data_IF_310381290494
#
_entry.id   IF_310381290494
#
_cell.length_a   1.000
_cell.length_b   1.000
_cell.length_c   1.000
_cell.angle_alpha   90.00
_cell.angle_beta   90.00
_cell.angle_gamma   90.00
#
_symmetry.space_group_name_H-M   'P 1'
#
loop_
_entity.id
_entity.type
_entity.pdbx_description
1 polymer ?
#
# COMPACT_ATOMS: atom_id res chain seq x y z
N UNK A 1 5.67 -15.79 0.72
CA UNK A 1 6.43 -17.30 0.64
C UNK A 1 7.16 -17.43 -0.42
N UNK A 2 7.13 -16.75 -1.49
CA UNK A 2 7.74 -16.32 -2.62
C UNK A 2 9.59 -15.41 -2.32
N UNK A 3 9.38 -14.79 -0.78
CA UNK A 3 10.57 -14.13 -0.99
C UNK A 3 11.80 -15.21 -0.16
N UNK A 4 11.52 -15.81 0.59
CA UNK A 4 12.43 -16.95 1.15
C UNK A 4 12.77 -18.01 0.12
N UNK A 5 11.45 -18.46 -0.67
CA UNK A 5 11.53 -19.18 -2.08
C UNK A 5 12.41 -18.74 -3.06
N UNK A 6 12.42 -17.39 -3.06
CA UNK A 6 13.20 -16.27 -3.95
C UNK A 6 14.64 -16.59 -3.75
N UNK A 7 14.59 -16.37 -2.42
CA UNK A 7 16.06 -16.39 -1.74
C UNK A 7 16.84 -17.98 -2.54
N UNK A 8 16.46 -18.75 -1.85
CA UNK A 8 16.69 -19.95 -2.08
C UNK A 8 16.65 -20.63 -3.32
N UNK A 9 15.82 -20.22 -4.29
CA UNK A 9 16.21 -20.69 -5.88
C UNK A 9 17.26 -19.74 -6.22
N UNK A 10 17.25 -18.12 -6.17
CA UNK A 10 18.51 -17.29 -6.43
C UNK A 10 20.17 -17.87 -5.70
N UNK A 11 19.77 -18.26 -4.11
CA UNK A 11 21.08 -18.86 -3.76
C UNK A 11 21.37 -20.36 -4.75
N UNK A 12 20.52 -21.01 -5.47
CA UNK A 12 20.29 -22.03 -6.04
C UNK A 12 21.28 -22.41 -6.82
N UNK A 13 20.68 -21.30 -7.94
CA UNK A 13 21.34 -20.54 -9.28
C UNK A 13 22.43 -20.15 -9.20
N UNK A 14 22.88 -19.27 -7.85
CA UNK A 14 24.14 -18.49 -7.98
C UNK A 14 25.25 -19.92 -7.54
N UNK A 15 24.72 -20.83 -6.41
CA UNK A 15 25.57 -21.73 -6.61
C UNK A 15 25.93 -22.83 -7.94
N UNK A 16 24.94 -23.32 -8.64
CA UNK A 16 24.95 -24.11 -9.81
C UNK A 16 25.59 -23.28 -10.82
N UNK A 17 25.76 -21.89 -11.15
CA UNK A 17 26.00 -20.92 -12.27
C UNK A 17 27.85 -20.64 -11.93
N UNK A 18 28.12 -21.23 -10.72
CA UNK A 18 29.28 -21.36 -9.73
C UNK A 18 30.08 -22.40 -10.10
N UNK A 19 29.61 -23.76 -10.03
CA UNK A 19 30.05 -24.62 -9.86
C UNK A 19 30.02 -25.74 -11.44
N UNK A 20 29.10 -25.21 -12.80
CA UNK A 20 29.36 -25.28 -13.98
C UNK A 20 30.93 -24.57 -14.41
N UNK A 21 30.84 -23.14 -13.57
CA UNK A 21 32.02 -22.48 -14.16
C UNK A 21 33.15 -23.17 -13.64
N UNK A 22 33.54 -23.53 -12.62
CA UNK A 22 33.93 -23.55 -11.46
C UNK A 22 34.72 -25.21 -12.25
N UNK A 23 33.75 -26.51 -12.27
CA UNK A 23 34.13 -27.74 -13.06
C UNK A 23 34.58 -27.69 -14.48
N UNK A 24 34.35 -26.19 -15.19
CA UNK A 24 34.36 -26.85 -16.71
C UNK A 24 34.92 -25.75 -17.75
N UNK A 25 35.35 -24.67 -16.96
CA UNK A 25 35.88 -23.10 -17.85
C UNK A 25 36.82 -23.53 -18.62
N UNK A 26 37.38 -24.16 -18.65
CA UNK A 26 38.15 -24.78 -20.07
C UNK A 26 37.91 -25.33 -21.05
N UNK A 27 36.91 -25.90 -20.80
CA UNK A 27 36.07 -26.74 -21.50
C UNK A 27 35.27 -26.31 -22.05
N UNK A 28 34.84 -24.77 -21.82
CA UNK A 28 33.46 -24.41 -22.04
C UNK A 28 33.18 -23.57 -23.51
N UNK A 29 34.36 -23.20 -23.93
CA UNK A 29 34.82 -22.30 -24.95
C UNK A 29 36.47 -22.05 -25.42
N UNK A 30 37.10 -22.46 -26.18
CA UNK A 30 38.57 -21.96 -26.38
C UNK A 30 38.94 -20.43 -26.87
N UNK A 31 37.49 -19.81 -26.74
CA UNK A 31 37.66 -17.98 -26.62
C UNK A 31 38.11 -17.73 -25.54
N UNK A 32 38.86 -17.01 -25.23
CA UNK A 32 40.05 -16.12 -24.28
C UNK A 32 39.33 -15.21 -23.41
N UNK A 33 38.24 -14.09 -24.27
CA UNK A 33 37.28 -13.59 -24.42
C UNK A 33 36.42 -13.59 -23.00
N UNK A 34 35.77 -14.95 -23.36
CA UNK A 34 34.56 -15.97 -22.99
C UNK A 34 35.06 -16.28 -21.84
N UNK A 35 36.09 -16.81 -21.47
CA UNK A 35 36.75 -17.24 -20.54
C UNK A 35 37.00 -16.33 -19.14
N UNK A 36 37.19 -14.82 -19.95
CA UNK A 36 37.56 -13.52 -18.85
C UNK A 36 36.41 -13.07 -18.26
N UNK A 37 35.19 -13.20 -19.19
CA UNK A 37 33.64 -12.37 -18.57
C UNK A 37 33.53 -14.27 -17.85
N UNK A 38 33.62 -15.11 -17.52
CA UNK A 38 33.66 -16.56 -16.85
C UNK A 38 34.26 -16.22 -15.58
N UNK A 39 35.14 -15.35 -15.71
CA UNK A 39 36.17 -15.59 -14.47
C UNK A 39 35.28 -14.60 -14.00
N UNK A 40 35.49 -13.20 -14.23
CA UNK A 40 35.19 -11.87 -13.82
C UNK A 40 32.95 -11.74 -13.11
N UNK A 41 33.08 -12.93 -13.68
CA UNK A 41 31.29 -13.29 -13.12
C UNK A 41 31.38 -14.12 -12.23
N UNK A 42 32.29 -15.05 -11.94
CA UNK A 42 32.39 -15.52 -10.88
C UNK A 42 33.17 -15.16 -9.74
N UNK A 43 33.69 -14.25 -9.82
CA UNK A 43 34.71 -13.31 -8.63
C UNK A 43 33.52 -12.31 -8.17
N UNK A 44 32.87 -11.88 -9.29
CA UNK A 44 31.18 -11.02 -9.11
C UNK A 44 30.36 -12.10 -8.05
N UNK A 45 29.62 -13.31 -8.16
CA UNK A 45 29.08 -14.46 -7.54
C UNK A 45 29.78 -14.35 -6.52
N UNK A 46 31.08 -14.70 -6.37
CA UNK A 46 31.48 -14.97 -4.92
C UNK A 46 31.58 -13.92 -4.42
N UNK A 47 31.68 -12.63 -4.27
CA UNK A 47 32.19 -11.19 -3.39
C UNK A 47 30.25 -10.74 -3.28
N UNK A 48 29.33 -11.16 -4.29
CA UNK A 48 28.20 -10.42 -3.93
C UNK A 48 27.22 -11.72 -3.38
N UNK A 49 26.60 -10.80 -2.09
CA UNK A 49 25.36 -11.56 -1.56
C UNK A 49 24.49 -11.66 -2.65
N UNK A 50 23.73 -12.78 -2.27
CA UNK A 50 22.26 -13.51 -3.51
C UNK A 50 21.44 -12.19 -3.63
N UNK A 51 21.22 -11.37 -2.94
CA UNK A 51 20.41 -10.53 -2.43
C UNK A 51 21.07 -9.30 -3.46
N UNK A 52 22.02 -8.99 -3.60
CA UNK A 52 22.63 -8.00 -4.27
C UNK A 52 23.08 -7.90 -5.58
N UNK A 53 23.64 -9.13 -6.24
CA UNK A 53 23.51 -9.48 -7.48
C UNK A 53 22.76 -8.62 -8.62
N UNK A 54 21.48 -8.87 -8.66
CA UNK A 54 20.54 -7.87 -9.27
C UNK A 54 21.07 -6.06 -8.99
N UNK A 55 21.45 -5.89 -8.38
CA UNK A 55 21.54 -4.43 -8.46
C UNK A 55 22.72 -4.30 -8.89
N UNK A 56 23.87 -5.14 -9.03
CA UNK A 56 24.91 -5.35 -9.51
C UNK A 56 24.94 -4.28 -11.44
N UNK A 57 24.82 -3.65 -11.66
CA UNK A 57 25.17 -3.43 -12.94
C UNK A 57 25.91 -3.78 -14.08
N UNK A 58 27.49 -4.07 -13.46
CA UNK A 58 28.16 -5.00 -13.85
C UNK A 58 28.07 -6.35 -14.34
N UNK A 59 27.42 -6.61 -13.22
CA UNK A 59 26.69 -8.06 -13.31
C UNK A 59 26.26 -8.34 -14.63
N UNK A 60 25.13 -7.44 -14.43
CA UNK A 60 24.05 -7.81 -16.06
C UNK A 60 24.91 -7.59 -17.49
N UNK A 61 26.14 -6.70 -16.97
CA UNK A 61 26.59 -5.76 -18.31
C UNK A 61 27.53 -7.52 -18.97
N UNK A 62 27.59 -8.17 -17.86
CA UNK A 62 28.62 -8.97 -18.06
C UNK A 62 27.54 -10.36 -18.44
N UNK A 63 26.67 -10.67 -17.63
CA UNK A 63 25.77 -11.41 -17.92
C UNK A 63 25.00 -11.19 -19.55
N UNK A 64 25.01 -10.17 -20.41
CA UNK A 64 24.59 -9.63 -21.47
C UNK A 64 25.35 -9.80 -22.50
N UNK A 65 27.19 -9.46 -22.01
CA UNK A 65 27.76 -9.70 -23.11
C UNK A 65 28.14 -11.28 -23.67
N UNK A 66 27.95 -12.60 -22.15
CA UNK A 66 28.14 -13.27 -22.18
C UNK A 66 26.59 -13.95 -22.90
N UNK A 67 25.71 -13.52 -22.80
CA UNK A 67 24.72 -14.45 -24.01
C UNK A 67 25.06 -13.62 -25.01
N UNK A 68 25.53 -12.74 -25.65
CA UNK A 68 26.05 -12.09 -26.88
C UNK A 68 26.87 -13.10 -27.57
N UNK A 69 27.92 -13.75 -26.51
CA UNK A 69 28.83 -14.26 -27.60
C UNK A 69 28.05 -16.23 -27.69
N UNK A 70 27.02 -16.54 -26.89
CA UNK A 70 26.63 -17.23 -26.83
C UNK A 70 25.85 -17.74 -27.96
N UNK A 71 25.43 -16.80 -28.13
CA UNK A 71 24.28 -16.48 -29.43
C UNK A 71 25.28 -16.41 -30.84
N UNK A 72 26.22 -15.86 -30.94
CA UNK A 72 27.30 -15.55 -31.81
C UNK A 72 27.85 -17.49 -32.13
N UNK A 73 28.37 -18.37 -31.09
CA UNK A 73 29.12 -19.15 -30.94
C UNK A 73 27.96 -20.27 -31.16
N UNK A 74 26.35 -20.50 -32.02
CA UNK A 74 25.33 -21.69 -32.39
C UNK A 74 25.84 -22.20 -33.43
N UNK A 75 26.97 -21.33 -34.81
CA UNK A 75 26.62 -21.69 -35.94
C UNK A 75 27.80 -22.45 -36.20
N UNK A 76 28.50 -23.42 -35.24
CA UNK A 76 29.82 -24.20 -35.60
C UNK A 76 30.56 -25.39 -34.90
N UNK A 77 30.02 -26.33 -35.66
CA UNK A 77 30.56 -27.85 -35.08
C UNK A 77 29.88 -28.85 -34.65
N UNK A 78 29.96 -30.44 -35.24
CA UNK A 78 28.92 -31.60 -35.61
C UNK A 78 29.76 -32.45 -34.55
N UNK A 79 30.66 -31.72 -33.52
CA UNK A 79 31.47 -32.77 -32.71
C UNK A 79 30.73 -33.52 -31.10
N UNK A 80 30.67 -34.23 -30.53
CA UNK A 80 30.41 -34.96 -29.61
C UNK A 80 30.69 -34.32 -28.20
N UNK A 81 31.52 -33.26 -28.31
CA UNK A 81 32.46 -32.57 -27.54
C UNK A 81 31.70 -31.33 -27.20
N UNK A 82 30.81 -30.57 -28.62
CA UNK A 82 30.34 -29.70 -28.95
C UNK A 82 28.59 -30.04 -28.19
N UNK A 83 27.97 -31.22 -27.75
CA UNK A 83 26.66 -31.35 -27.87
C UNK A 83 26.65 -31.14 -26.17
N UNK A 84 27.65 -31.68 -25.72
CA UNK A 84 28.12 -31.64 -24.34
C UNK A 84 28.03 -30.22 -23.53
N UNK A 85 29.38 -29.08 -24.56
CA UNK A 85 29.61 -28.10 -23.95
C UNK A 85 27.92 -26.50 -24.34
N UNK A 86 27.34 -27.61 -25.41
CA UNK A 86 25.92 -26.54 -25.87
C UNK A 86 25.02 -27.08 -24.51
N UNK A 87 24.81 -28.09 -24.13
CA UNK A 87 24.17 -28.41 -22.92
C UNK A 87 24.51 -27.93 -21.62
N UNK A 88 25.78 -27.16 -21.10
CA UNK A 88 26.24 -26.61 -20.14
C UNK A 88 25.97 -25.04 -20.13
N UNK A 89 26.01 -24.52 -21.83
CA UNK A 89 25.79 -23.35 -21.84
C UNK A 89 24.27 -22.87 -21.48
N UNK A 90 23.71 -23.81 -22.37
CA UNK A 90 22.07 -23.56 -22.25
C UNK A 90 21.87 -23.94 -21.09
N UNK A 91 22.60 -24.63 -19.67
CA UNK A 91 22.33 -24.46 -18.78
C UNK A 91 22.33 -23.51 -17.62
N UNK A 92 23.51 -22.52 -18.14
CA UNK A 92 23.75 -21.29 -17.67
C UNK A 92 22.69 -20.26 -18.10
N UNK A 93 22.42 -20.26 -19.16
CA UNK A 93 21.47 -19.49 -20.07
C UNK A 93 20.01 -19.40 -19.39
N UNK A 94 19.88 -20.55 -18.93
CA UNK A 94 18.53 -20.82 -18.16
C UNK A 94 18.78 -20.26 -17.00
N UNK A 95 19.80 -20.76 -15.99
CA UNK A 95 19.91 -19.87 -14.60
C UNK A 95 20.16 -18.17 -14.76
N UNK A 96 20.66 -17.76 -15.84
CA UNK A 96 20.90 -16.49 -16.27
C UNK A 96 19.08 -16.13 -16.80
N UNK A 97 18.04 -16.70 -17.52
CA UNK A 97 17.02 -16.64 -17.78
C UNK A 97 16.11 -16.63 -16.37
N UNK A 98 16.42 -17.44 -15.67
CA UNK A 98 15.65 -17.75 -14.50
C UNK A 98 15.98 -16.14 -13.31
N UNK A 99 17.54 -16.06 -13.55
CA UNK A 99 17.73 -14.75 -12.59
C UNK A 99 17.39 -13.37 -13.41
N UNK A 100 16.98 -13.48 -15.00
CA UNK A 100 17.07 -12.52 -15.77
C UNK A 100 15.34 -12.31 -15.53
N UNK A 101 14.13 -13.34 -15.40
CA UNK A 101 13.16 -13.24 -15.53
C UNK A 101 12.19 -12.65 -14.36
N UNK A 102 13.36 -13.12 -13.25
CA UNK A 102 13.10 -12.42 -11.52
C UNK A 102 12.71 -10.91 -11.65
N UNK A 103 13.76 -10.14 -12.85
CA UNK A 103 14.02 -8.83 -13.37
C UNK A 103 13.16 -8.09 -14.01
N UNK A 104 12.40 -9.61 -15.07
CA UNK A 104 11.24 -8.95 -16.10
C UNK A 104 10.36 -8.02 -16.25
N UNK A 105 9.77 -7.85 -14.69
CA UNK A 105 8.95 -7.00 -14.73
C UNK A 105 9.63 -5.92 -15.28
N UNK A 106 9.64 -5.53 -16.46
CA UNK A 106 9.99 -3.70 -16.96
C UNK A 106 9.07 -3.11 -16.43
N UNK A 107 9.74 -2.25 -15.64
CA UNK A 107 9.55 -1.01 -14.69
C UNK A 107 9.22 -0.74 -13.39
N UNK A 108 10.08 -1.66 -12.76
CA UNK A 108 10.01 -1.69 -11.23
C UNK A 108 10.93 -1.75 -11.07
N UNK A 109 12.15 -0.68 -10.43
CA UNK A 109 13.46 -0.96 -9.85
C UNK A 109 13.03 -0.92 -8.23
N UNK A 110 12.80 -2.02 -8.03
CA UNK A 110 12.67 -1.93 -6.21
C UNK A 110 13.85 -1.53 -5.59
N UNK A 111 14.27 -0.49 -4.93
CA UNK A 111 15.12 -0.43 -3.94
C UNK A 111 15.15 -0.41 -2.46
N UNK A 112 15.93 -1.79 -1.97
CA UNK A 112 15.41 -1.49 -0.61
C UNK A 112 16.63 -1.29 0.06
N UNK A 113 15.88 -0.44 0.50
CA UNK A 113 17.71 0.33 1.48
C UNK A 113 17.58 -0.82 2.74
N UNK A 114 18.61 -1.56 3.47
CA UNK A 114 18.87 -1.76 4.76
C UNK A 114 18.32 -3.08 4.98
N UNK A 115 18.46 -3.80 3.59
CA UNK A 115 18.36 -5.29 2.96
C UNK A 115 19.01 -6.46 3.88
N UNK A 116 20.05 -6.37 4.48
CA UNK A 116 20.49 -6.43 5.32
C UNK A 116 20.31 -6.69 6.91
N UNK A 117 19.78 -5.54 7.38
CA UNK A 117 18.78 -5.72 8.62
C UNK A 117 17.23 -6.57 9.06
N UNK A 118 16.93 -6.20 7.06
CA UNK A 118 15.50 -6.62 7.02
C UNK A 118 15.51 -8.30 7.07
N UNK A 119 16.71 -8.54 6.91
CA UNK A 119 16.89 -10.17 6.43
C UNK A 119 17.35 -10.82 7.96
N UNK A 120 18.04 -10.01 8.74
CA UNK A 120 18.04 -10.32 10.54
C UNK A 120 16.82 -10.35 11.40
N UNK A 121 15.74 -9.02 10.66
CA UNK A 121 14.64 -8.81 11.02
C UNK A 121 13.30 -10.49 10.40
N UNK A 122 13.49 -10.84 9.61
CA UNK A 122 12.84 -11.91 8.99
C UNK A 122 12.67 -12.68 9.88
N UNK A 123 14.32 -13.22 9.74
CA UNK A 123 15.10 -14.23 10.93
C UNK A 123 14.42 -14.39 12.07
N UNK A 124 14.47 -13.08 13.00
CA UNK A 124 14.18 -12.95 14.20
C UNK A 124 12.57 -12.60 14.52
N UNK A 125 11.52 -12.97 13.28
CA UNK A 125 10.39 -13.09 12.98
C UNK A 125 9.39 -11.48 13.57
N UNK A 126 10.44 -10.14 13.59
CA UNK A 126 9.95 -8.61 13.70
C UNK A 126 8.77 -7.89 12.53
N UNK A 127 9.94 -8.66 11.44
CA UNK A 127 9.10 -7.79 10.50
C UNK A 127 7.77 -8.81 9.58
N UNK A 128 6.84 -8.02 9.17
CA UNK A 128 5.36 -8.59 8.36
C UNK A 128 5.64 -8.04 7.61
N UNK A 129 5.01 -9.26 6.02
CA UNK A 129 4.56 -8.66 5.00
C UNK A 129 3.18 -8.95 4.23
N UNK A 130 2.49 -8.22 4.21
CA UNK A 130 0.92 -8.58 4.15
C UNK A 130 0.54 -7.90 3.21
N UNK A 131 -0.04 -8.96 2.58
CA UNK A 131 -1.57 -8.87 1.15
C UNK A 131 -2.86 -8.11 1.59
N UNK A 132 -3.58 -7.19 1.53
CA UNK A 132 -4.73 -7.29 1.61
C UNK A 132 -5.28 -7.17 -0.23
N UNK A 133 -6.16 -7.72 -1.01
CA UNK A 133 -7.04 -7.39 -1.50
C UNK A 133 -7.95 -7.01 -1.68
N UNK A 134 -8.81 -6.74 -2.91
CA UNK A 134 -9.33 -5.36 -3.29
C UNK A 134 -11.05 -6.11 -2.43
N UNK A 135 -11.28 -7.11 -2.92
CA UNK A 135 -12.77 -7.62 -2.02
C UNK A 135 -12.24 -8.51 -0.56
N UNK A 136 -12.18 -7.53 0.31
CA UNK A 136 -12.35 -7.85 1.84
C UNK A 136 -13.45 -8.08 2.37
N UNK A 137 -13.40 -9.27 3.50
CA UNK A 137 -14.66 -9.98 3.61
C UNK A 137 -14.04 -10.80 4.93
N UNK A 138 -13.17 -10.01 5.63
CA UNK A 138 -13.37 -10.34 6.93
C UNK A 138 -14.15 -11.08 7.73
N UNK A 139 -14.46 -11.90 8.13
CA UNK A 139 -15.83 -11.57 9.27
C UNK A 139 -14.70 -12.23 11.14
N UNK A 140 -14.83 -11.12 11.85
CA UNK A 140 -14.54 -11.04 13.25
C UNK A 140 -15.22 -12.56 13.54
N UNK A 141 -14.93 -13.66 14.49
CA UNK A 141 -15.71 -14.63 14.99
C UNK A 141 -15.49 -14.64 15.87
N UNK A 142 -17.25 -14.21 16.75
CA UNK A 142 -17.71 -14.16 18.71
C UNK A 142 -17.09 -15.30 18.91
N UNK A 143 -16.29 -15.33 20.12
CA UNK A 143 -15.70 -16.24 20.96
C UNK A 143 -16.27 -15.83 22.57
N UNK A 144 -16.59 -16.62 22.78
CA UNK A 144 -16.77 -17.03 24.49
C UNK A 144 -16.06 -17.95 25.36
N UNK A 145 -15.14 -18.98 24.27
CA UNK A 145 -14.16 -19.60 25.29
C UNK A 145 -13.20 -19.32 24.92
N UNK A 146 -11.79 -19.21 26.22
CA UNK A 146 -10.38 -19.08 26.31
C UNK A 146 -10.16 -20.28 24.24
N UNK A 147 -9.04 -19.68 24.06
CA UNK A 147 -8.25 -20.82 23.13
C UNK A 147 -6.43 -20.03 23.03
N UNK A 148 -5.95 -21.01 22.70
CA UNK A 148 -4.44 -20.61 22.69
C UNK A 148 -4.25 -20.39 21.04
N UNK A 149 -3.83 -19.00 21.49
CA UNK A 149 -3.61 -18.78 20.38
C UNK A 149 -2.14 -18.94 19.39
N UNK A 150 -0.92 -19.55 20.26
CA UNK A 150 -0.04 -19.68 19.99
C UNK A 150 0.42 -20.82 18.40
N UNK A 151 -0.85 -21.50 18.36
CA UNK A 151 -1.19 -22.26 17.21
C UNK A 151 -0.62 -21.68 16.03
N UNK A 152 -0.97 -19.87 16.03
CA UNK A 152 -1.29 -19.47 14.90
C UNK A 152 0.63 -18.34 14.36
N UNK A 153 1.15 -18.43 15.71
CA UNK A 153 2.60 -18.12 14.95
C UNK A 153 3.05 -18.03 14.17
N UNK A 154 3.40 -19.40 13.29
CA UNK A 154 3.97 -19.89 12.53
C UNK A 154 3.14 -19.00 11.59
N UNK A 155 1.87 -19.08 11.04
CA UNK A 155 0.70 -18.43 10.47
C UNK A 155 1.36 -16.81 10.22
N UNK A 156 1.76 -15.92 11.37
CA UNK A 156 1.80 -14.37 11.60
C UNK A 156 3.20 -14.43 10.81
N UNK A 157 4.18 -15.32 10.98
CA UNK A 157 5.16 -14.96 10.65
C UNK A 157 5.68 -15.31 9.08
N UNK A 158 4.75 -16.60 8.54
CA UNK A 158 5.11 -16.67 7.24
C UNK A 158 4.01 -16.54 6.28
N UNK A 159 2.72 -16.46 6.72
CA UNK A 159 1.72 -16.37 5.91
C UNK A 159 1.36 -14.76 5.18
N UNK A 160 1.32 -14.36 4.07
CA UNK A 160 1.17 -12.49 3.72
C UNK A 160 -0.18 -12.57 3.56
N UNK A 161 -1.26 -13.26 3.57
CA UNK A 161 -2.40 -13.28 3.14
C UNK A 161 -3.73 -14.01 4.17
N UNK A 162 -2.78 -14.23 5.17
CA UNK A 162 -4.09 -14.96 6.65
C UNK A 162 -4.66 -13.87 6.83
N UNK A 163 -6.13 -14.53 7.61
CA UNK A 163 -7.02 -13.74 8.04
C UNK A 163 -7.19 -14.00 9.37
N UNK A 164 -5.68 -13.37 10.06
CA UNK A 164 -5.88 -13.37 11.47
C UNK A 164 -6.58 -12.43 12.29
N UNK A 165 -6.77 -11.49 11.74
CA UNK A 165 -8.07 -10.55 12.45
C UNK A 165 -9.75 -11.12 12.49
N UNK A 166 -9.77 -12.33 12.25
CA UNK A 166 -10.93 -12.99 12.69
C UNK A 166 -11.10 -13.71 14.01
N UNK A 167 -9.88 -13.57 14.67
CA UNK A 167 -9.46 -14.10 16.04
C UNK A 167 -9.17 -12.80 17.23
N UNK A 168 -9.57 -11.55 16.37
CA UNK A 168 -9.88 -10.62 17.41
C UNK A 168 -10.41 -10.13 18.81
N UNK A 169 -11.99 -11.26 18.48
CA UNK A 169 -12.46 -11.36 20.07
C UNK A 169 -12.32 -12.44 20.95
N UNK A 170 -11.59 -13.59 20.54
CA UNK A 170 -10.78 -14.23 20.81
C UNK A 170 -9.79 -13.85 21.74
N UNK A 171 -8.99 -12.84 20.67
CA UNK A 171 -7.76 -12.49 21.84
C UNK A 171 -7.95 -11.37 22.62
N UNK A 172 -9.35 -10.27 22.72
CA UNK A 172 -9.76 -9.69 23.40
C UNK A 172 -10.03 -10.35 24.80
N UNK A 173 -10.80 -11.50 24.45
CA UNK A 173 -11.32 -12.24 25.56
C UNK A 173 -10.35 -12.68 26.23
N UNK A 174 -9.41 -12.92 25.83
CA UNK A 174 -7.49 -13.97 26.25
C UNK A 174 -7.04 -12.99 27.55
N UNK A 175 -6.74 -11.75 27.02
CA UNK A 175 -5.83 -10.15 27.87
C UNK A 175 -7.11 -10.20 28.64
N UNK A 176 -8.51 -9.74 28.78
CA UNK A 176 -9.50 -9.90 29.98
C UNK A 176 -9.09 -11.12 30.97
N UNK A 177 -9.08 -12.30 30.47
CA UNK A 177 -8.84 -13.38 31.22
C UNK A 177 -7.11 -13.15 32.10
N UNK A 178 -6.24 -12.86 31.04
CA UNK A 178 -5.01 -12.97 31.51
C UNK A 178 -5.16 -11.46 33.06
N UNK A 179 -5.29 -10.67 32.81
CA UNK A 179 -5.06 -9.59 33.41
C UNK A 179 -5.80 -9.80 34.88
N UNK A 180 -7.39 -10.37 34.63
CA UNK A 180 -7.88 -11.39 36.10
C UNK A 180 -6.93 -12.13 36.51
N UNK A 181 -6.16 -13.02 36.03
CA UNK A 181 -5.39 -14.14 36.61
C UNK A 181 -4.39 -13.27 36.55
N UNK A 182 -3.75 -12.15 36.41
CA UNK A 182 -2.95 -11.62 37.04
C UNK A 182 -2.88 -10.63 38.07
N UNK A 183 -4.10 -10.45 38.52
CA UNK A 183 -4.55 -9.21 39.99
C UNK A 183 -4.83 -10.78 41.14
N UNK A 184 -5.48 -11.94 40.52
CA UNK A 184 -5.99 -12.56 41.53
C UNK A 184 -5.17 -13.93 42.10
N UNK A 185 -4.14 -14.00 40.84
CA UNK A 185 -3.06 -15.07 41.31
C UNK A 185 -1.93 -14.66 41.47
N UNK A 186 -1.14 -13.48 40.69
CA UNK A 186 -0.11 -13.27 40.77
C UNK A 186 0.49 -12.16 41.73
N UNK A 187 -0.76 -11.06 41.67
CA UNK A 187 -0.80 -9.37 42.35
C UNK A 187 -0.07 -8.64 41.66
N UNK A 188 -0.06 -9.59 40.34
CA UNK A 188 0.82 -8.45 39.36
C UNK A 188 0.16 -7.30 38.63
N UNK A 189 0.38 -6.32 39.23
CA UNK A 189 -0.29 -5.13 39.30
C UNK A 189 0.24 -4.48 37.77
N UNK A 190 1.70 -4.13 37.44
CA UNK A 190 2.04 -3.84 36.50
C UNK A 190 1.99 -3.93 35.12
N UNK A 191 1.60 -5.35 34.85
CA UNK A 191 0.89 -6.36 33.99
C UNK A 191 0.01 -6.11 33.86
N UNK A 192 -1.44 -5.77 34.63
CA UNK A 192 -2.83 -5.64 34.73
C UNK A 192 -2.94 -3.91 33.93
N UNK A 193 -2.31 -3.01 34.81
CA UNK A 193 -1.91 -1.87 34.18
C UNK A 193 -2.02 -1.65 32.76
N UNK A 194 -0.81 -2.55 32.41
CA UNK A 194 -0.63 -2.25 30.75
C UNK A 194 -1.84 -2.97 29.88
N UNK A 195 -2.37 -3.77 30.19
CA UNK A 195 -3.84 -4.15 29.15
C UNK A 195 -4.52 -3.09 29.31
N UNK A 196 -4.53 -2.09 31.15
CA UNK A 196 -5.42 -1.37 30.76
C UNK A 196 -5.34 0.01 30.01
N UNK A 197 -3.88 0.37 29.96
CA UNK A 197 -3.19 0.96 28.71
C UNK A 197 -4.08 0.91 27.47
N UNK A 198 -3.57 -0.56 27.21
CA UNK A 198 -3.71 -1.17 25.33
C UNK A 198 -5.31 -1.36 25.68
N UNK A 199 -5.92 -1.46 26.33
CA UNK A 199 -7.45 -0.94 26.26
C UNK A 199 -8.36 0.22 25.84
N UNK A 200 -7.31 1.32 27.20
CA UNK A 200 -7.20 2.78 26.60
C UNK A 200 -7.57 2.95 25.27
N UNK A 201 -6.01 2.50 24.58
CA UNK A 201 -5.84 3.06 23.52
C UNK A 201 -6.71 2.39 21.86
N UNK A 202 -7.27 1.04 22.43
CA UNK A 202 -7.94 0.55 21.73
C UNK A 202 -9.15 1.49 21.65
N UNK A 203 -10.17 1.84 22.94
CA UNK A 203 -11.00 2.72 22.73
C UNK A 203 -11.09 3.86 22.12
N UNK A 204 -9.60 4.44 21.84
CA UNK A 204 -9.24 6.14 21.35
C UNK A 204 -9.36 5.91 19.96
N UNK A 205 -9.19 4.56 19.42
CA UNK A 205 -8.87 4.00 18.13
C UNK A 205 -10.36 3.87 17.70
N UNK A 206 -11.22 3.23 18.32
CA UNK A 206 -12.72 3.21 18.16
C UNK A 206 -13.18 4.96 17.79
N UNK A 207 -12.99 5.44 19.19
CA UNK A 207 -13.72 6.44 19.08
C UNK A 207 -13.09 7.73 17.71
N UNK A 208 -11.49 7.23 17.01
CA UNK A 208 -11.84 7.99 16.02
C UNK A 208 -12.15 7.08 14.79
N UNK A 209 -11.71 6.09 14.59
CA UNK A 209 -13.39 5.27 13.47
C UNK A 209 -14.04 5.71 13.18
N UNK A 210 -15.08 5.68 14.33
CA UNK A 210 -16.40 5.55 14.54
C UNK A 210 -17.05 7.34 14.86
N UNK A 211 -16.23 8.56 14.38
CA UNK A 211 -16.31 9.57 15.17
C UNK A 211 -17.07 9.73 15.58
N UNK A 212 -17.20 9.38 17.09
CA UNK A 212 -17.91 9.71 17.96
C UNK A 212 -17.04 9.20 19.37
N UNK A 213 -16.75 10.39 20.42
CA UNK A 213 -16.35 10.21 21.68
C UNK A 213 -17.08 9.68 22.45
N UNK A 214 -18.62 8.76 22.44
CA UNK A 214 -18.75 8.05 23.42
C UNK A 214 -18.77 6.97 22.89
N UNK A 215 -17.80 6.13 21.60
CA UNK A 215 -17.99 4.56 21.18
C UNK A 215 -17.08 4.26 22.00
N UNK A 216 -16.70 3.23 23.07
CA UNK A 216 -16.33 2.19 23.79
C UNK A 216 -16.18 0.62 24.17
N UNK A 217 -15.50 -0.33 23.73
CA UNK A 217 -15.74 -1.38 23.78
C UNK A 217 -16.31 -1.87 25.19
N UNK A 218 -17.47 -2.83 25.12
CA UNK A 218 -17.64 -3.32 26.41
C UNK A 218 -17.94 -4.52 26.55
N UNK A 219 -17.53 -5.23 27.82
CA UNK A 219 -17.19 -6.79 28.09
C UNK A 219 -18.33 -6.94 28.84
N UNK A 220 -18.98 -7.84 28.43
CA UNK A 220 -20.15 -8.83 29.29
C UNK A 220 -19.60 -9.86 29.71
N UNK A 221 -19.09 -9.91 31.33
CA UNK A 221 -18.84 -10.82 31.82
C UNK A 221 -18.89 -12.35 31.71
N UNK A 222 -20.43 -11.94 32.03
CA UNK A 222 -21.45 -13.50 32.34
C UNK A 222 -21.64 -13.66 30.97
N UNK A 223 -21.61 -13.65 29.83
CA UNK A 223 -22.02 -13.98 28.52
C UNK A 223 -20.36 -14.03 28.01
N UNK A 224 -19.43 -13.31 28.27
CA UNK A 224 -17.94 -13.45 27.85
C UNK A 224 -17.99 -13.13 26.46
N UNK A 225 -18.58 -11.94 26.23
CA UNK A 225 -19.07 -11.35 24.83
C UNK A 225 -18.73 -9.76 24.96
N UNK A 226 -17.77 -9.22 23.89
CA UNK A 226 -17.91 -8.04 23.78
C UNK A 226 -18.95 -7.30 22.71
N UNK A 227 -18.81 -6.20 22.80
CA UNK A 227 -19.82 -5.27 22.47
C UNK A 227 -19.57 -3.63 22.01
N UNK A 228 -19.81 -3.26 20.98
CA UNK A 228 -19.44 -1.62 20.72
C UNK A 228 -20.87 -0.89 21.13
N UNK A 229 -20.41 -0.23 22.32
CA UNK A 229 -21.46 1.19 22.78
C UNK A 229 -21.02 2.29 21.85
N UNK A 230 -21.89 3.02 21.33
CA UNK A 230 -22.14 4.52 20.63
C UNK A 230 -23.04 4.67 20.76
N UNK A 231 -23.21 6.12 21.69
CA UNK A 231 -24.37 6.66 22.72
C UNK A 231 -25.41 5.83 23.12
N UNK A 232 -26.18 5.80 22.59
CA UNK A 232 -27.40 4.42 22.79
C UNK A 232 -27.74 3.47 22.26
N UNK A 233 -26.43 3.08 21.38
CA UNK A 233 -26.80 1.60 19.90
C UNK A 233 -25.85 0.71 20.77
N UNK A 234 -25.97 -0.76 21.30
CA UNK A 234 -25.26 -1.49 21.52
C UNK A 234 -25.37 -2.24 20.05
N UNK A 235 -23.89 -2.59 19.74
CA UNK A 235 -23.53 -3.75 18.37
C UNK A 235 -22.72 -4.73 18.60
N UNK A 236 -22.25 -5.29 17.91
CA UNK A 236 -21.04 -6.51 17.97
C UNK A 236 -20.31 -5.76 16.87
N UNK A 237 -18.76 -6.76 16.82
CA UNK A 237 -17.94 -6.58 15.62
C UNK A 237 -18.85 -7.11 14.20
N UNK A 238 -19.98 -8.72 14.59
CA UNK A 238 -20.39 -9.12 13.41
C UNK A 238 -21.26 -8.41 12.54
N UNK A 239 -21.79 -7.44 13.65
CA UNK A 239 -22.64 -6.39 12.89
C UNK A 239 -22.54 -5.17 12.17
N UNK A 240 -21.21 -5.02 12.19
CA UNK A 240 -20.33 -3.62 11.30
C UNK A 240 -21.13 -3.66 9.56
N UNK A 241 -21.10 -2.24 9.45
CA UNK A 241 -21.00 -2.07 7.90
C UNK A 241 -19.86 -2.97 6.96
N UNK A 242 -20.18 -3.04 5.76
CA UNK A 242 -19.17 -3.43 4.95
C UNK A 242 -18.13 -2.42 5.19
N UNK A 243 -18.11 -0.88 4.98
CA UNK A 243 -17.01 -0.32 4.80
C UNK A 243 -16.19 -0.44 6.50
N UNK A 244 -17.04 -0.56 7.46
CA UNK A 244 -16.17 -0.70 8.90
C UNK A 244 -15.69 -2.15 8.71
N UNK A 245 -16.00 -3.07 8.15
CA UNK A 245 -15.54 -4.26 8.35
C UNK A 245 -14.39 -4.39 7.56
N UNK A 246 -14.44 -3.96 6.64
CA UNK A 246 -13.34 -3.69 5.46
C UNK A 246 -11.92 -2.94 6.17
N UNK A 247 -12.07 -1.66 7.09
CA UNK A 247 -10.76 -1.27 7.83
C UNK A 247 -10.99 -1.88 9.03
N UNK A 248 -11.57 -2.90 9.70
CA UNK A 248 -11.14 -4.15 10.22
C UNK A 248 -10.21 -5.35 10.07
N UNK A 249 -10.82 -5.58 8.81
CA UNK A 249 -10.28 -6.66 8.49
C UNK A 249 -8.33 -6.63 8.16
N UNK A 250 -8.31 -4.83 8.06
CA UNK A 250 -6.13 -5.00 7.74
C UNK A 250 -6.35 -4.68 9.55
N UNK A 251 -6.68 -3.97 10.28
CA UNK A 251 -6.64 -3.20 11.34
C UNK A 251 -5.94 -4.19 12.75
N UNK A 252 -7.22 -5.18 12.65
CA UNK A 252 -7.49 -6.54 13.76
C UNK A 252 -6.57 -7.16 12.66
N UNK A 253 -6.07 -7.33 11.63
CA UNK A 253 -4.98 -8.51 11.41
C UNK A 253 -3.61 -8.56 11.76
N UNK A 254 -2.99 -6.76 11.21
CA UNK A 254 -1.79 -6.50 12.06
C UNK A 254 -1.93 -6.53 13.18
N UNK A 255 -2.74 -6.31 14.26
CA UNK A 255 -3.04 -6.33 15.65
C UNK A 255 -2.84 -6.95 16.34
N UNK A 256 -3.37 -8.65 15.63
CA UNK A 256 -3.31 -9.75 15.56
C UNK A 256 -1.87 -10.38 15.84
N UNK A 257 -0.99 -9.51 14.03
CA UNK A 257 -0.12 -10.10 14.24
C UNK A 257 1.20 -9.55 15.24
N UNK A 258 1.22 -8.22 15.48
CA UNK A 258 1.60 -7.75 16.76
C UNK A 258 1.90 -8.54 17.74
N UNK A 259 0.71 -9.03 18.44
CA UNK A 259 0.42 -10.00 19.54
C UNK A 259 0.83 -10.91 19.09
N UNK A 260 0.63 -11.56 18.33
CA UNK A 260 1.63 -13.47 17.86
C UNK A 260 2.85 -12.86 17.77
N UNK A 261 3.95 -12.41 17.54
CA UNK A 261 4.75 -11.70 17.57
C UNK A 261 5.49 -11.11 19.02
N UNK A 262 4.88 -11.14 19.56
CA UNK A 262 5.01 -10.37 21.10
C UNK A 262 5.80 -8.94 20.87
N UNK A 263 4.96 -8.09 20.17
CA UNK A 263 5.44 -7.19 20.34
C UNK A 263 4.18 -5.88 19.76
N UNK A 264 4.32 -4.53 20.28
CA UNK A 264 3.70 -3.59 20.38
C UNK A 264 2.87 -3.24 19.16
N UNK A 265 1.68 -2.74 18.58
CA UNK A 265 1.22 -2.46 17.64
C UNK A 265 2.27 -1.17 16.75
N UNK A 266 2.98 -0.34 17.47
CA UNK A 266 3.77 0.57 16.87
C UNK A 266 5.30 0.30 16.84
N UNK A 267 5.55 -1.31 16.93
CA UNK A 267 6.80 -1.65 16.67
C UNK A 267 6.60 -2.85 15.70
N UNK A 268 5.69 -3.01 15.09
CA UNK A 268 5.22 -3.65 14.12
C UNK A 268 6.11 -2.94 12.87
N UNK A 269 7.06 -3.94 12.47
CA UNK A 269 7.60 -3.33 11.19
C UNK A 269 7.50 -4.19 10.48
N UNK A 270 7.65 -3.72 8.68
CA UNK A 270 6.98 -4.55 7.58
C UNK A 270 6.56 -3.50 6.43
N UNK A 271 6.18 -4.47 5.62
CA UNK A 271 5.40 -3.29 4.53
C UNK A 271 4.33 -4.17 4.05
N UNK A 272 3.14 -3.27 4.14
CA UNK A 272 1.63 -3.92 3.72
C UNK A 272 1.26 -3.32 2.63
N UNK A 273 0.83 -4.08 1.62
CA UNK A 273 0.46 -3.95 0.06
C UNK A 273 -1.38 -3.86 0.41
N UNK A 274 -2.16 -3.23 0.03
CA UNK A 274 -3.29 -3.02 0.17
C UNK A 274 -3.86 -2.65 -0.84
N UNK A 275 -4.71 -3.48 -1.71
CA UNK A 275 -5.49 -3.00 -3.11
C UNK A 275 -6.87 -2.37 -2.87
N UNK A 276 -7.26 -1.43 -3.83
CA UNK A 276 -8.09 -0.58 -3.43
C UNK A 276 -8.89 -0.17 -2.25
N UNK A 277 -7.97 0.57 -1.63
CA UNK A 277 -7.72 0.72 0.14
C UNK A 277 -9.43 1.29 0.07
N UNK A 278 -10.03 2.39 -0.68
CA UNK A 278 -11.16 2.87 -0.59
C UNK A 278 -12.28 1.62 -0.80
N UNK A 279 -12.40 0.98 -0.92
CA UNK A 279 -13.24 0.08 -1.32
C UNK A 279 -14.34 -0.45 -0.95
N UNK A 280 -15.58 -0.40 -0.84
CA UNK A 280 -16.79 0.20 0.56
C UNK A 280 -16.68 0.81 1.35
N UNK A 281 -16.09 1.64 1.19
CA UNK A 281 -15.31 3.14 2.15
C UNK A 281 -16.62 4.06 1.73
N UNK A 282 -17.32 4.67 2.75
CA UNK A 282 -17.99 5.60 3.00
C UNK A 282 -17.11 6.72 2.63
N UNK A 283 -17.09 8.18 2.40
CA UNK A 283 -16.24 9.49 2.19
C UNK A 283 -15.64 9.96 3.08
N UNK A 284 -15.88 9.56 4.54
CA UNK A 284 -15.79 9.97 5.40
C UNK A 284 -14.48 8.85 6.11
N UNK A 285 -14.62 7.56 5.52
CA UNK A 285 -13.31 6.46 6.06
C UNK A 285 -12.74 6.89 5.27
N UNK A 286 -12.62 7.17 3.92
CA UNK A 286 -11.86 7.22 2.81
C UNK A 286 -11.20 8.10 3.65
N UNK A 287 -11.44 9.67 3.93
CA UNK A 287 -10.28 10.53 4.84
C UNK A 287 -9.74 9.95 5.78
N UNK A 288 -10.04 8.76 6.46
CA UNK A 288 -9.48 8.49 7.91
C UNK A 288 -8.31 7.46 7.70
N UNK A 289 -8.73 5.95 6.91
CA UNK A 289 -7.98 5.03 6.76
C UNK A 289 -6.69 4.99 6.51
N UNK A 290 -5.77 5.53 5.88
CA UNK A 290 -4.69 5.67 5.58
C UNK A 290 -3.50 6.55 6.65
N UNK A 291 -4.53 7.85 7.38
CA UNK A 291 -3.76 8.56 8.45
C UNK A 291 -4.31 7.43 10.10
N UNK A 292 -5.35 6.59 10.07
CA UNK A 292 -5.65 5.41 11.32
C UNK A 292 -4.74 4.20 10.99
N UNK A 293 -4.53 3.85 10.09
CA UNK A 293 -2.98 3.09 9.73
C UNK A 293 -1.85 3.26 10.02
N UNK A 294 -1.77 4.35 9.27
CA UNK A 294 0.21 4.84 9.49
C UNK A 294 0.21 5.26 11.09
N UNK A 295 -0.95 5.88 11.86
CA UNK A 295 -0.79 6.34 13.09
C UNK A 295 -0.80 4.93 14.00
N UNK A 296 -1.50 4.20 14.25
CA UNK A 296 -1.68 2.67 14.61
C UNK A 296 -0.27 2.02 14.21
N UNK A 297 0.18 1.96 13.29
CA UNK A 297 1.59 1.17 12.90
C UNK A 297 2.45 2.12 11.99
N UNK A 298 2.92 2.81 13.02
CA UNK A 298 3.83 3.96 12.55
C UNK A 298 5.29 3.56 11.85
N UNK A 299 5.75 2.03 12.12
CA UNK A 299 7.12 1.42 11.15
C UNK A 299 6.59 0.64 10.14
N UNK A 300 4.95 0.90 10.04
CA UNK A 300 4.86 -0.17 8.59
C UNK A 300 5.04 0.83 7.52
N UNK A 301 5.24 0.74 6.66
CA UNK A 301 5.55 0.53 5.21
C UNK A 301 3.88 0.56 4.24
N UNK A 302 3.09 1.15 4.28
CA UNK A 302 1.54 0.70 3.49
C UNK A 302 2.13 1.21 2.05
N UNK A 303 2.18 0.15 0.80
CA UNK A 303 1.77 0.63 -0.17
C UNK A 303 0.40 0.19 -0.66
N UNK A 304 -0.34 1.76 -1.25
CA UNK A 304 -1.94 1.23 -1.50
C UNK A 304 -2.20 1.77 -3.03
N UNK A 305 -3.18 1.11 -3.59
CA UNK A 305 -4.11 1.10 -4.89
C UNK A 305 -5.17 2.31 -4.49
N UNK A 306 -5.61 2.86 -4.70
CA UNK A 306 -6.79 4.03 -4.98
C UNK A 306 -7.14 4.73 -6.08
N UNK A 307 -8.29 4.37 -6.14
CA UNK A 307 -9.46 5.45 -6.66
C UNK A 307 -9.91 6.77 -6.55
N UNK A 308 -9.49 6.78 -5.21
CA UNK A 308 -10.60 7.84 -4.55
C UNK A 308 -9.62 9.42 -4.21
N UNK A 309 -9.72 10.43 -4.30
CA UNK A 309 -8.80 11.57 -4.58
C UNK A 309 -9.20 11.96 -3.14
N UNK A 310 -10.78 11.56 -2.15
CA UNK A 310 -10.48 11.39 -0.90
C UNK A 310 -9.31 10.85 0.07
N UNK A 311 -8.58 9.64 -0.20
CA UNK A 311 -7.68 9.25 0.22
C UNK A 311 -6.35 9.74 0.28
N UNK A 312 -6.30 10.42 -1.74
CA UNK A 312 -4.99 10.99 -1.85
C UNK A 312 -4.95 12.18 -0.73
N UNK A 313 -6.30 13.04 -0.69
CA UNK A 313 -5.88 14.43 -0.14
C UNK A 313 -5.48 13.79 1.53
N UNK A 314 -5.69 12.83 1.96
CA UNK A 314 -5.66 12.48 3.27
C UNK A 314 -4.42 11.92 3.82
N UNK A 315 -3.33 12.53 2.60
CA UNK A 315 -2.05 12.15 2.41
C UNK A 315 -1.19 12.76 3.38
N UNK A 316 0.19 12.74 4.07
CA UNK A 316 0.79 14.19 4.84
C UNK A 316 2.53 13.80 3.67
N UNK A 317 3.30 14.94 4.11
CA UNK A 317 4.56 14.89 3.46
C UNK A 317 5.58 13.67 2.94
N UNK A 318 5.24 12.89 4.25
CA UNK A 318 5.53 11.46 4.34
C UNK A 318 5.49 10.02 3.05
N UNK A 319 4.23 10.98 2.32
CA UNK A 319 3.55 10.05 1.13
C UNK A 319 3.86 10.15 -0.30
N UNK A 320 4.49 9.40 -1.08
CA UNK A 320 4.45 9.36 -2.42
C UNK A 320 3.17 8.77 -3.27
N UNK A 321 3.31 9.74 -3.95
CA UNK A 321 1.82 9.17 -5.01
C UNK A 321 2.52 8.72 -6.32
N UNK A 322 2.13 8.24 -6.59
CA UNK A 322 2.29 7.05 -8.13
C UNK A 322 1.24 7.13 -9.33
N UNK A 323 1.42 7.99 -10.13
CA UNK A 323 0.51 7.56 -11.51
C UNK A 323 0.41 6.42 -11.72
N UNK A 324 -0.01 5.62 -12.02
CA UNK A 324 0.31 4.01 -13.24
C UNK A 324 -0.33 4.52 -14.42
N UNK A 325 -0.74 5.56 -14.64
CA UNK A 325 -2.00 5.72 -16.19
C UNK A 325 -0.10 6.60 -17.27
N UNK A 326 0.09 6.81 -16.41
CA UNK A 326 1.32 8.64 -16.67
C UNK A 326 2.51 8.31 -16.49
N UNK A 327 2.78 7.52 -15.43
CA UNK A 327 4.31 6.89 -14.81
C UNK A 327 4.38 8.41 -13.87
N UNK A 328 4.13 9.53 -13.40
CA UNK A 328 4.32 10.48 -12.87
C UNK A 328 4.49 10.32 -11.41
N UNK A 329 5.06 10.96 -10.73
CA UNK A 329 5.39 10.77 -9.33
C UNK A 329 4.91 12.58 -8.84
N UNK A 330 4.21 12.28 -7.78
CA UNK A 330 3.73 13.49 -6.81
C UNK A 330 4.87 13.36 -5.54
N UNK A 331 5.85 14.04 -5.15
CA UNK A 331 6.11 13.88 -3.80
C UNK A 331 5.66 14.87 -2.73
N UNK A 332 4.71 16.19 -3.42
CA UNK A 332 4.21 17.18 -2.79
C UNK A 332 3.04 17.32 -1.58
N UNK A 333 3.04 17.83 -1.27
CA UNK A 333 1.85 17.58 0.03
C UNK A 333 0.69 17.69 -0.57
N UNK A 334 -0.56 16.63 -0.60
CA UNK A 334 -1.72 16.76 -1.47
C UNK A 334 -2.61 16.93 -0.53
N UNK A 335 -2.35 17.20 0.73
CA UNK A 335 -3.25 17.37 1.34
C UNK A 335 -3.98 18.79 1.27
N UNK A 336 -2.67 19.53 0.73
CA UNK A 336 -2.96 20.97 0.22
C UNK A 336 -3.98 21.52 -0.88
N UNK A 337 -4.32 20.81 -1.23
CA UNK A 337 -5.21 20.00 -2.80
C UNK A 337 -6.65 20.02 -2.70
N UNK A 338 -7.34 20.96 -3.34
CA UNK A 338 -8.68 20.43 -3.54
C UNK A 338 -9.11 18.81 -3.88
N UNK A 339 -10.33 18.83 -3.20
CA UNK A 339 -10.76 17.37 -4.17
C UNK A 339 -10.44 17.37 -5.94
N UNK A 340 -11.48 18.42 -6.32
CA UNK A 340 -11.11 18.74 -7.64
C UNK A 340 -10.31 19.18 -8.64
N UNK A 341 -9.00 19.51 -7.73
CA UNK A 341 -7.86 19.53 -8.67
C UNK A 341 -7.07 18.38 -8.21
N UNK A 342 -7.41 17.20 -7.66
CA UNK A 342 -6.92 16.13 -7.92
C UNK A 342 -7.50 15.20 -8.29
N UNK A 343 -9.05 15.23 -8.64
CA UNK A 343 -9.62 14.90 -9.96
C UNK A 343 -9.09 14.89 -11.10
N UNK A 344 -8.71 16.53 -11.18
CA UNK A 344 -8.63 17.32 -12.38
C UNK A 344 -6.85 16.88 -12.96
N UNK A 345 -6.11 17.17 -11.77
CA UNK A 345 -4.38 16.57 -12.26
C UNK A 345 -4.30 15.23 -12.16
N UNK A 346 -4.82 14.77 -11.13
CA UNK A 346 -4.09 13.31 -10.66
C UNK A 346 -5.07 11.79 -11.97
N UNK A 347 -6.47 12.25 -11.66
CA UNK A 347 -7.26 11.03 -12.71
C UNK A 347 -7.33 11.64 -13.71
N UNK A 348 -6.76 12.43 -14.19
CA UNK A 348 -7.08 13.21 -15.47
C UNK A 348 -8.85 13.24 -16.29
N UNK A 349 -9.74 13.21 -15.48
CA UNK A 349 -11.26 13.21 -15.74
C UNK A 349 -11.55 14.88 -16.13
N UNK A 350 -11.94 14.76 -17.58
CA UNK A 350 -12.01 16.06 -18.16
C UNK A 350 -13.62 16.13 -17.60
N UNK A 351 -13.76 17.40 -17.28
CA UNK A 351 -14.93 18.29 -16.76
C UNK A 351 -16.28 18.22 -18.04
N UNK A 352 -16.66 17.03 -17.95
CA UNK A 352 -17.10 16.89 -19.55
C UNK A 352 -19.17 17.27 -19.07
N UNK A 353 -19.40 17.93 -17.79
CA UNK A 353 -20.75 18.62 -17.44
C UNK A 353 -20.59 19.54 -18.42
N UNK A 354 -21.21 19.62 -20.25
CA UNK A 354 -21.80 20.36 -20.70
C UNK A 354 -22.23 21.62 -20.07
N UNK A 355 -23.29 21.25 -19.42
CA UNK A 355 -23.75 22.38 -18.95
C UNK A 355 -23.24 23.81 -17.96
N UNK A 356 -22.37 22.55 -16.96
CA UNK A 356 -21.17 23.75 -16.40
C UNK A 356 -20.43 24.61 -16.94
N UNK A 357 -19.90 23.66 -18.73
CA UNK A 357 -19.04 24.04 -19.07
C UNK A 357 -19.71 25.46 -20.22
N UNK A 358 -21.13 25.36 -20.48
CA UNK A 358 -21.93 26.48 -20.99
C UNK A 358 -21.92 27.57 -19.95
N UNK A 359 -22.65 27.14 -18.55
CA UNK A 359 -22.76 28.18 -17.74
C UNK A 359 -21.65 29.13 -17.54
N UNK A 360 -20.43 28.20 -17.61
CA UNK A 360 -19.09 29.15 -17.25
C UNK A 360 -18.67 29.84 -18.40
N UNK A 361 -18.75 29.69 -19.67
CA UNK A 361 -18.03 30.09 -21.00
C UNK A 361 -19.19 31.30 -20.84
N UNK A 362 -20.48 31.30 -20.64
CA UNK A 362 -21.46 32.44 -21.06
C UNK A 362 -21.11 33.46 -19.73
N UNK A 363 -20.65 33.67 -18.54
CA UNK A 363 -20.18 34.23 -17.04
C UNK A 363 -18.79 34.71 -17.81
N UNK A 364 -18.20 34.14 -18.56
CA UNK A 364 -16.78 34.56 -19.03
C UNK A 364 -17.03 35.55 -19.85
N UNK A 365 -17.96 35.27 -21.05
CA UNK A 365 -18.37 36.23 -22.39
C UNK A 365 -18.87 37.24 -21.70
N UNK A 366 -19.43 37.31 -20.59
CA UNK A 366 -19.65 38.10 -20.01
C UNK A 366 -18.76 39.26 -19.48
N UNK A 367 -18.00 38.36 -18.86
CA UNK A 367 -16.90 39.11 -17.77
C UNK A 367 -16.03 39.91 -18.82
N UNK A 368 -15.59 38.98 -19.44
CA UNK A 368 -14.74 39.62 -20.83
C UNK A 368 -15.07 40.67 -22.19
N UNK A 369 -16.77 40.63 -22.27
CA UNK A 369 -17.42 41.30 -23.29
C UNK A 369 -16.94 42.95 -22.70
N UNK A 370 -16.66 43.90 -23.89
CA UNK A 370 -16.60 45.74 -23.74
C UNK A 370 -17.93 45.91 -23.91
N UNK A 371 -18.52 46.22 -23.16
CA UNK A 371 -20.12 47.30 -22.56
C UNK A 371 -20.99 46.84 -23.52
N UNK A 372 -21.59 45.80 -24.46
CA UNK A 372 -23.11 45.62 -24.37
C UNK A 372 -23.82 45.42 -23.91
N UNK A 373 -25.14 46.62 -23.70
CA UNK A 373 -26.47 46.69 -22.84
C UNK A 373 -27.87 45.66 -23.22
N UNK A 374 -27.13 45.04 -24.25
CA UNK A 374 -28.41 44.35 -25.30
C UNK A 374 -28.54 42.62 -24.17
N UNK A 375 -27.88 42.39 -23.22
CA UNK A 375 -27.99 40.92 -22.62
C UNK A 375 -28.34 41.25 -20.98
N UNK A 376 -28.09 42.40 -20.88
CA UNK A 376 -28.33 43.03 -18.85
C UNK A 376 -29.27 41.87 -18.56
N UNK A 377 -30.42 41.83 -18.71
CA UNK A 377 -31.95 40.88 -18.11
C UNK A 377 -31.15 39.42 -18.61
N UNK A 378 -30.53 38.93 -20.07
CA UNK A 378 -30.18 37.40 -19.82
C UNK A 378 -29.09 37.32 -18.92
N UNK A 379 -28.47 37.92 -18.35
CA UNK A 379 -27.37 37.93 -17.30
C UNK A 379 -27.86 37.58 -15.98
N UNK A 380 -28.77 38.73 -15.67
CA UNK A 380 -29.29 38.76 -14.57
C UNK A 380 -30.48 37.54 -14.05
N UNK A 381 -31.14 36.95 -15.53
CA UNK A 381 -31.53 35.69 -15.15
C UNK A 381 -31.27 34.48 -14.62
N UNK A 382 -29.75 34.57 -15.17
CA UNK A 382 -28.72 33.36 -15.46
C UNK A 382 -28.25 33.90 -13.97
N UNK A 383 -27.67 34.50 -13.32
CA UNK A 383 -27.13 35.26 -12.35
C UNK A 383 -27.94 35.02 -11.18
N UNK A 384 -29.55 34.81 -11.19
CA UNK A 384 -30.57 34.44 -10.49
C UNK A 384 -30.21 33.06 -10.58
N UNK A 385 -30.34 32.03 -11.49
CA UNK A 385 -30.35 30.66 -11.18
C UNK A 385 -29.35 29.76 -10.53
N UNK A 386 -28.42 30.94 -10.94
CA UNK A 386 -26.97 30.12 -10.35
C UNK A 386 -27.32 30.35 -8.48
N UNK A 387 -27.59 31.55 -8.48
CA UNK A 387 -27.68 32.03 -6.88
C UNK A 387 -28.60 31.07 -5.91
N UNK A 388 -29.25 29.79 -6.78
CA UNK A 388 -29.96 29.10 -5.75
C UNK A 388 -29.40 27.85 -5.40
N UNK A 389 -27.93 27.86 -6.09
CA UNK A 389 -27.35 26.37 -6.06
C UNK A 389 -25.95 26.76 -5.12
N UNK A 390 -25.63 27.98 -5.40
CA UNK A 390 -24.37 28.80 -5.17
C UNK A 390 -23.77 28.11 -4.43
N UNK A 391 -23.59 27.41 -3.45
CA UNK A 391 -23.15 26.58 -2.26
C UNK A 391 -22.75 25.53 -2.51
N UNK A 392 -23.41 24.96 -3.77
CA UNK A 392 -22.87 23.47 -4.38
C UNK A 392 -22.43 23.24 -5.25
N UNK A 393 -21.79 25.06 -5.93
CA UNK A 393 -21.13 25.33 -6.70
C UNK A 393 -19.48 25.18 -6.98
N UNK A 394 -18.92 24.67 -7.74
CA UNK A 394 -17.62 24.29 -7.63
C UNK A 394 -16.81 26.02 -7.91
N UNK A 395 -15.73 26.12 -6.64
CA UNK A 395 -14.82 27.23 -6.28
C UNK A 395 -15.20 28.72 -7.52
N UNK A 396 -14.39 27.72 -8.89
CA UNK A 396 -14.51 28.67 -10.08
C UNK A 396 -15.36 29.41 -10.42
N UNK A 397 -16.92 28.57 -10.62
CA UNK A 397 -17.97 29.05 -10.90
C UNK A 397 -18.68 30.09 -10.17
N UNK A 398 -18.25 30.14 -8.71
CA UNK A 398 -18.78 30.62 -7.78
C UNK A 398 -17.78 32.11 -7.77
N UNK A 399 -16.79 32.22 -8.16
CA UNK A 399 -15.57 33.75 -8.44
C UNK A 399 -16.25 34.15 -9.58
N UNK A 400 -16.39 33.39 -10.44
CA UNK A 400 -17.30 33.57 -12.16
C UNK A 400 -18.27 34.67 -11.97
N UNK A 401 -19.43 33.94 -11.25
CA UNK A 401 -20.72 34.24 -10.60
C UNK A 401 -20.53 35.43 -10.08
N UNK A 402 -19.76 35.60 -8.63
CA UNK A 402 -19.15 36.96 -7.95
C UNK A 402 -18.66 38.06 -8.94
N UNK A 403 -17.39 37.68 -10.08
CA UNK A 403 -17.51 38.62 -10.77
C UNK A 403 -18.29 38.90 -12.02
N UNK A 404 -19.02 38.59 -12.23
CA UNK A 404 -20.09 38.61 -13.13
C UNK A 404 -21.30 39.57 -12.39
N UNK A 405 -21.69 39.04 -11.45
CA UNK A 405 -22.40 40.11 -10.92
C UNK A 405 -21.85 41.38 -10.38
N UNK A 406 -21.08 41.77 -9.55
CA UNK A 406 -20.30 43.13 -10.27
C UNK A 406 -20.00 43.60 -11.10
N UNK A 407 -19.67 43.69 -12.11
CA UNK A 407 -19.79 43.68 -13.23
C UNK A 407 -21.24 44.40 -14.27
N UNK A 408 -21.97 43.61 -13.08
CA UNK A 408 -23.54 43.74 -13.62
C UNK A 408 -24.14 44.84 -13.03
N UNK A 409 -23.49 44.82 -11.95
CA UNK A 409 -24.55 46.02 -10.42
C UNK A 409 -23.46 47.53 -10.99
N UNK A 410 -22.17 47.41 -11.57
CA UNK A 410 -21.21 48.83 -11.94
C UNK A 410 -22.02 49.45 -13.45
N UNK A 411 -22.42 48.22 -14.30
CA UNK A 411 -22.95 48.23 -15.39
C UNK A 411 -24.79 49.14 -15.49
N UNK A 412 -25.27 48.55 -14.01
CA UNK A 412 -26.89 49.15 -14.16
C UNK A 412 -26.48 50.53 -13.46
N UNK A 413 -25.45 50.88 -12.52
CA UNK A 413 -25.00 52.22 -11.85
C UNK A 413 -24.62 53.04 -12.87
N UNK A 414 -23.88 52.33 -13.64
CA UNK A 414 -22.90 53.22 -14.88
C UNK A 414 -24.37 54.12 -16.05
N UNK A 415 -25.57 53.15 -15.98
CA UNK A 415 -26.09 53.47 -17.48
C UNK A 415 -27.61 54.46 -16.72
N UNK A 416 -27.20 54.73 -15.89
CA UNK A 416 -28.03 55.95 -14.87
C UNK A 416 -27.29 57.68 -15.05
#
# INVERSE_FOLDING_TARGET
HEIPHLSQQHYSCKERIINIISSEIQNISPNLIFQQHLEELTKLLIKTDSYNIIENKKFVEIAKKLKAIIIQNQGLSNDENYRYRHSQIHEIEHYFNELGYMNSHENIDLVVTGIGNLSENIQASKVTFNFFPAHRQSQITASTNTTDLNQYINTAKHEYSSKLGQFLEQYLLNIKIEKSLALSEEQDTDHADQIDEWFTKFDEDLKFLFEDSTTQLKFNYKLRKFSLLQSYREFTFQSLSSGFTAIFDIYSDLLMRSRLLNILPNELNGVVLIDEIDAHLHISLQKKILPFLSQSFPEIQFIVSTHSPFVIASTNNDTVVYDLSTGEFFEEDLSLYSHESIIKELFHVKDDNENLKRLSNQLLQFINSENSIQDLNLIQGLLDDIKKDFEKLSVELQLQYMVAKNKLHKLKHEGK
#
